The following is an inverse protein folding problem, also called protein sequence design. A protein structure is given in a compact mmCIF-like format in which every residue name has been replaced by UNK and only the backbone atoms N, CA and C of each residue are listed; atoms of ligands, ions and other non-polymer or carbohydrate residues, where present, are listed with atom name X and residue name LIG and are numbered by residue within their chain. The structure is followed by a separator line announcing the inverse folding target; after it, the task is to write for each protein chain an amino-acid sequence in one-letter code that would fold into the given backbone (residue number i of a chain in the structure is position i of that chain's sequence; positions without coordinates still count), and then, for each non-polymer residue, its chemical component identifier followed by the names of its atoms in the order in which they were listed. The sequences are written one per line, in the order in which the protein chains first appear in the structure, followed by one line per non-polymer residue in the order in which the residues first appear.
data_IF_532941976809
#
_entry.id   IF_532941976809
#
_cell.length_a   1.000
_cell.length_b   1.000
_cell.length_c   1.000
_cell.angle_alpha   90.00
_cell.angle_beta   90.00
_cell.angle_gamma   90.00
#
_symmetry.space_group_name_H-M   'P 1'
#
loop_
_entity.id
_entity.type
_entity.pdbx_description
1 polymer ?
#
# COMPACT_ATOMS: atom_id res chain seq x y z
N UNK A 1 15.68 9.23 14.50
CA UNK A 1 14.82 9.01 15.51
C UNK A 1 13.43 9.27 15.62
N UNK A 2 12.31 8.17 15.35
CA UNK A 2 11.40 8.65 15.14
C UNK A 2 10.60 9.42 16.07
N UNK A 3 9.69 10.33 15.83
CA UNK A 3 8.90 10.99 16.44
C UNK A 3 7.33 10.21 16.49
N UNK A 4 6.30 10.65 17.44
CA UNK A 4 4.75 10.20 17.29
C UNK A 4 4.73 11.33 16.33
N UNK A 5 4.47 12.39 15.83
CA UNK A 5 4.05 12.96 15.01
C UNK A 5 4.29 12.31 13.19
N UNK A 6 5.64 11.84 13.23
CA UNK A 6 5.87 11.09 11.97
C UNK A 6 5.28 9.76 11.97
N UNK A 7 5.03 8.86 12.91
CA UNK A 7 3.99 7.62 12.83
C UNK A 7 3.07 8.34 12.82
N UNK A 8 1.91 9.27 13.28
CA UNK A 8 1.09 10.09 12.61
C UNK A 8 0.65 10.52 11.16
N UNK A 9 1.80 10.51 10.83
CA UNK A 9 1.72 11.40 9.23
C UNK A 9 1.63 10.12 8.75
N UNK A 10 2.81 9.08 8.74
CA UNK A 10 2.52 7.80 8.11
C UNK A 10 1.38 6.74 8.04
N UNK A 11 1.02 6.70 9.38
CA UNK A 11 -0.55 6.25 9.36
C UNK A 11 -1.62 6.50 8.91
N UNK A 12 -1.88 8.29 8.54
CA UNK A 12 -2.75 8.97 8.00
C UNK A 12 -2.55 8.59 6.56
N UNK A 13 -1.52 8.49 5.96
CA UNK A 13 -1.25 8.15 4.70
C UNK A 13 -1.37 7.10 3.83
N UNK A 14 -1.72 6.09 4.93
CA UNK A 14 -1.64 4.35 4.39
C UNK A 14 -3.48 4.15 4.62
N UNK A 15 -4.45 5.15 5.56
CA UNK A 15 -5.60 5.36 6.17
C UNK A 15 -5.77 4.00 7.21
N UNK A 16 -4.78 4.00 8.02
CA UNK A 16 -5.27 3.20 9.41
C UNK A 16 -5.35 4.30 10.25
N UNK A 17 -6.50 4.09 10.87
CA UNK A 17 -6.88 4.68 11.98
C UNK A 17 -6.25 4.12 13.19
N UNK A 18 -5.14 4.79 13.81
CA UNK A 18 -4.71 4.17 15.34
C UNK A 18 -4.63 5.18 16.44
N UNK A 19 -5.14 4.46 17.40
CA UNK A 19 -5.56 5.10 18.97
C UNK A 19 -4.53 5.61 19.79
N UNK A 20 -3.57 5.25 19.54
CA UNK A 20 -2.13 5.74 20.24
C UNK A 20 -0.90 5.30 19.40
N UNK A 21 -0.35 6.15 19.08
CA UNK A 21 0.71 5.88 18.33
C UNK A 21 2.24 5.55 18.57
N UNK A 22 1.99 5.91 19.86
CA UNK A 22 3.15 6.15 20.68
C UNK A 22 3.58 4.38 21.18
N UNK A 23 2.89 3.27 21.12
CA UNK A 23 2.76 2.25 21.23
C UNK A 23 3.06 1.43 20.07
N UNK A 24 4.06 2.24 19.20
CA UNK A 24 4.29 1.66 17.58
C UNK A 24 5.92 2.43 17.66
N UNK A 25 6.48 3.37 18.05
CA UNK A 25 7.41 3.96 18.41
C UNK A 25 8.59 2.90 18.47
N UNK A 26 8.57 2.09 19.38
CA UNK A 26 9.91 1.24 19.32
C UNK A 26 9.92 0.36 18.79
N UNK A 27 8.43 -0.26 17.96
CA UNK A 27 8.34 -1.64 16.99
C UNK A 27 9.02 -1.20 15.93
N UNK A 28 8.65 0.34 15.15
CA UNK A 28 9.48 0.99 14.49
C UNK A 28 10.81 1.59 14.28
N UNK A 29 11.61 2.25 15.28
CA UNK A 29 12.59 2.04 15.66
C UNK A 29 13.41 0.45 15.30
N UNK A 30 13.20 -0.23 16.09
CA UNK A 30 14.11 -1.71 15.69
C UNK A 30 13.43 -1.90 14.56
N UNK A 31 12.95 -2.11 13.83
CA UNK A 31 12.81 -1.95 12.53
C UNK A 31 13.96 -0.98 11.34
N UNK A 32 13.56 0.02 11.61
CA UNK A 32 14.98 1.07 11.37
C UNK A 32 16.24 0.66 11.53
N UNK A 33 16.37 0.73 12.94
CA UNK A 33 17.86 -0.01 13.11
C UNK A 33 18.06 -1.31 12.55
N UNK A 34 16.98 -2.26 12.41
CA UNK A 34 17.82 -3.59 11.14
C UNK A 34 17.99 -3.44 9.95
N UNK A 35 16.96 -2.02 9.32
CA UNK A 35 17.40 -1.49 7.85
C UNK A 35 19.21 -0.66 7.76
N UNK A 36 19.18 -0.04 9.04
CA UNK A 36 20.69 0.03 8.95
C UNK A 36 22.12 -0.82 9.07
N UNK A 37 21.21 -1.86 9.59
CA UNK A 37 22.61 -3.35 9.40
C UNK A 37 22.17 -3.74 8.15
N UNK A 38 21.21 -3.85 7.10
CA UNK A 38 21.12 -3.65 5.63
C UNK A 38 21.68 -2.99 4.95
N UNK A 39 21.88 -1.69 5.37
CA UNK A 39 22.67 -0.70 4.77
C UNK A 39 24.34 -1.19 4.48
N UNK A 40 24.64 -1.55 5.43
CA UNK A 40 26.50 -1.78 5.50
C UNK A 40 26.82 -2.98 4.92
N UNK A 41 25.88 -3.35 3.85
CA UNK A 41 26.12 -4.41 3.00
C UNK A 41 27.24 -3.62 1.82
N UNK A 42 26.58 -2.28 1.94
CA UNK A 42 27.14 -1.83 0.73
C UNK A 42 26.68 -2.31 -0.43
N UNK A 43 25.37 -2.33 -0.79
CA UNK A 43 25.09 -3.09 -1.97
C UNK A 43 24.38 -1.64 -3.00
N UNK A 44 25.18 -0.36 -2.97
CA UNK A 44 24.96 1.02 -3.36
C UNK A 44 24.95 1.40 -4.83
N UNK A 45 25.46 0.25 -5.52
CA UNK A 45 26.14 -0.54 -6.65
C UNK A 45 25.55 -1.13 -7.67
N UNK A 46 24.55 -1.78 -6.72
CA UNK A 46 24.55 -3.06 -7.63
C UNK A 46 22.95 -2.51 -8.52
N UNK A 47 22.34 -3.01 -9.26
CA UNK A 47 21.22 -2.93 -10.16
C UNK A 47 20.60 -3.06 -9.64
N UNK A 48 19.11 -2.66 -9.25
CA UNK A 48 17.92 -2.94 -8.88
C UNK A 48 17.44 -3.77 -10.12
N UNK A 49 17.26 -5.02 -9.53
CA UNK A 49 16.69 -5.93 -10.65
C UNK A 49 14.93 -5.61 -10.83
N UNK A 50 14.94 -5.23 -11.99
CA UNK A 50 13.44 -4.69 -12.76
C UNK A 50 12.91 -5.62 -13.15
N UNK A 51 11.86 -6.47 -13.04
CA UNK A 51 11.44 -7.66 -13.81
C UNK A 51 10.52 -6.97 -15.61
N UNK A 52 11.46 -6.75 -16.38
CA UNK A 52 11.71 -6.74 -17.91
C UNK A 52 10.62 -6.93 -18.13
N UNK A 53 8.93 -6.59 -18.49
CA UNK A 53 8.04 -7.09 -19.40
C UNK A 53 8.22 -7.24 -20.54
N UNK A 54 8.20 -8.12 -21.22
CA UNK A 54 8.16 -8.44 -22.76
C UNK A 54 7.12 -7.70 -23.53
N UNK A 55 7.24 -6.97 -24.74
CA UNK A 55 6.64 -6.53 -25.65
C UNK A 55 5.32 -7.88 -26.24
N UNK A 56 5.92 -8.72 -26.59
CA UNK A 56 5.27 -10.02 -26.48
C UNK A 56 4.21 -10.58 -25.52
N UNK A 57 4.69 -9.78 -23.66
CA UNK A 57 3.31 -9.79 -22.97
C UNK A 57 2.36 -8.90 -22.75
N UNK A 58 2.12 -7.81 -23.67
CA UNK A 58 0.99 -6.86 -23.71
C UNK A 58 0.03 -7.86 -24.35
N UNK A 59 -1.31 -7.10 -23.05
CA UNK A 59 -2.78 -7.57 -23.22
C UNK A 59 -2.99 -7.19 -24.61
N UNK A 60 -3.87 -8.21 -25.49
CA UNK A 60 -4.68 -8.07 -26.66
C UNK A 60 -5.93 -7.18 -26.49
N UNK A 61 -6.14 -6.22 -27.45
CA UNK A 61 -7.27 -5.13 -27.51
C UNK A 61 -8.74 -5.38 -27.45
N UNK A 62 -8.99 -6.47 -26.92
CA UNK A 62 -10.04 -7.17 -26.89
C UNK A 62 -10.95 -7.87 -25.46
N UNK A 63 -12.38 -7.32 -25.83
CA UNK A 63 -13.45 -7.31 -25.10
C UNK A 63 -13.56 -8.48 -24.47
N UNK A 64 -13.63 -8.50 -22.80
CA UNK A 64 -14.13 -9.56 -21.94
C UNK A 64 -14.85 -9.47 -21.25
N UNK A 65 -16.16 -10.16 -21.55
CA UNK A 65 -17.74 -9.62 -20.76
C UNK A 65 -16.85 -10.05 -18.95
N UNK A 66 -17.56 -9.44 -18.14
CA UNK A 66 -17.63 -9.97 -16.66
C UNK A 66 -18.57 -10.13 -16.39
N UNK A 67 -18.68 -11.95 -15.85
CA UNK A 67 -20.22 -12.67 -15.97
C UNK A 67 -20.33 -12.20 -14.87
N UNK A 68 -19.81 -11.82 -13.19
CA UNK A 68 -20.18 -11.81 -12.00
C UNK A 68 -21.41 -10.56 -11.94
N UNK A 69 -21.91 -10.47 -11.03
CA UNK A 69 -22.55 -9.40 -10.35
C UNK A 69 -21.86 -8.85 -9.14
N UNK A 70 -20.81 -7.87 -9.48
CA UNK A 70 -19.99 -6.88 -9.02
C UNK A 70 -20.71 -7.19 -7.63
N UNK A 71 -21.66 -6.21 -7.69
CA UNK A 71 -22.74 -5.41 -6.59
C UNK A 71 -23.03 -6.16 -5.58
N UNK A 72 -23.38 -7.16 -5.11
CA UNK A 72 -23.37 -8.41 -4.48
C UNK A 72 -22.17 -8.67 -3.67
N UNK A 73 -21.23 -8.38 -4.26
CA UNK A 73 -20.00 -8.66 -3.51
C UNK A 73 -19.79 -7.29 -2.47
N UNK A 74 -20.54 -5.83 -2.74
CA UNK A 74 -20.29 -4.74 -2.05
C UNK A 74 -21.13 -4.84 -0.40
N UNK A 75 -20.32 -4.34 0.51
CA UNK A 75 -21.11 -3.92 1.70
C UNK A 75 -22.30 -3.20 1.71
N UNK A 76 -21.86 -2.14 1.35
CA UNK A 76 -23.02 -0.93 0.98
C UNK A 76 -23.07 -0.56 -0.54
N UNK A 77 -24.43 -0.64 -0.70
CA UNK A 77 -24.46 -0.48 -2.99
C UNK A 77 -25.88 -0.11 -2.36
N UNK A 78 -26.41 1.44 -3.61
CA UNK A 78 -28.20 1.58 -3.60
C UNK A 78 -28.10 1.38 -5.33
N UNK A 79 -29.03 0.37 -5.77
CA UNK A 79 -29.19 0.06 -7.27
C UNK A 79 -28.09 -0.21 -7.60
N UNK A 80 -27.76 0.24 -8.75
CA UNK A 80 -26.46 -0.32 -9.13
C UNK A 80 -24.89 0.70 -8.50
N UNK A 81 -25.46 1.32 -7.66
CA UNK A 81 -23.77 2.13 -7.49
C UNK A 81 -23.60 1.79 -6.02
N UNK A 82 -22.30 2.13 -6.12
CA UNK A 82 -21.48 1.90 -4.46
C UNK A 82 -21.80 3.24 -3.56
N UNK A 83 -22.55 2.74 -2.51
CA UNK A 83 -22.23 3.98 -1.41
C UNK A 83 -21.32 4.27 -0.42
N UNK A 84 -20.61 5.29 -0.67
CA UNK A 84 -20.13 6.21 0.38
C UNK A 84 -20.26 7.38 1.01
N UNK A 85 -19.68 7.56 1.81
CA UNK A 85 -19.70 9.33 2.51
C UNK A 85 -18.96 10.06 1.16
N UNK A 86 -20.04 11.25 1.41
CA UNK A 86 -19.77 12.42 0.33
C UNK A 86 -18.26 12.90 0.60
N UNK A 87 -17.59 12.91 -0.62
CA UNK A 87 -15.83 13.42 -0.48
C UNK A 87 -16.53 15.23 -0.69
N UNK A 88 -16.35 15.53 0.63
CA UNK A 88 -16.17 17.24 1.02
C UNK A 88 -15.24 18.25 0.37
#
# INVERSE_FOLDING_TARGET
MVTEEEIEQVTKLMKIDVHDHKEFIDKVHAMIDYFDILDSAGVSDEEISMNDVSLSELREDEHIEYSDNLIERLNHYKGTYVRAPKMV
#
